data_IF_687967160508
#
_entry.id   IF_687967160508
#
_cell.length_a   1.000
_cell.length_b   1.000
_cell.length_c   1.000
_cell.angle_alpha   90.00
_cell.angle_beta   90.00
_cell.angle_gamma   90.00
#
_symmetry.space_group_name_H-M   'P 1'
#
loop_
_entity.id
_entity.type
_entity.pdbx_description
1 polymer ?
#
# COMPACT_ATOMS: atom_id res chain seq x y z
N UNK A 1 -31.61 26.21 -57.54
CA UNK A 1 -31.06 26.95 -56.12
C UNK A 1 -31.84 26.21 -54.91
N UNK A 2 -33.28 25.74 -54.55
CA UNK A 2 -33.65 25.81 -53.67
C UNK A 2 -33.88 24.36 -53.61
N UNK A 3 -33.77 23.73 -54.56
CA UNK A 3 -33.73 21.98 -54.85
C UNK A 3 -32.68 21.37 -54.42
N UNK A 4 -31.41 22.22 -54.80
CA UNK A 4 -29.90 21.75 -54.45
C UNK A 4 -29.58 21.41 -52.89
N UNK A 5 -30.11 22.69 -51.96
CA UNK A 5 -30.15 23.12 -50.86
C UNK A 5 -30.90 21.96 -49.88
N UNK A 6 -32.20 21.69 -50.35
CA UNK A 6 -32.90 20.63 -49.47
C UNK A 6 -32.12 19.45 -49.81
N UNK A 7 -31.46 18.45 -51.05
CA UNK A 7 -30.99 17.77 -51.15
C UNK A 7 -29.82 17.24 -50.21
N UNK A 8 -29.02 18.16 -50.23
CA UNK A 8 -28.06 18.34 -49.13
C UNK A 8 -28.22 18.07 -47.83
N UNK A 9 -29.42 18.65 -47.48
CA UNK A 9 -30.10 18.74 -46.27
C UNK A 9 -30.21 17.62 -45.72
N UNK A 10 -31.23 16.49 -46.45
CA UNK A 10 -31.52 15.36 -46.62
C UNK A 10 -30.04 14.57 -46.27
N UNK A 11 -29.77 14.77 -47.42
CA UNK A 11 -28.29 13.34 -47.26
C UNK A 11 -27.76 13.35 -46.17
N UNK A 12 -27.43 15.22 -45.32
CA UNK A 12 -26.74 15.35 -44.15
C UNK A 12 -27.33 14.61 -42.58
N UNK A 13 -28.77 14.90 -42.51
CA UNK A 13 -29.82 14.28 -41.81
C UNK A 13 -29.65 12.64 -41.98
N UNK A 14 -29.41 11.92 -42.68
CA UNK A 14 -29.39 10.38 -43.49
C UNK A 14 -27.94 9.78 -42.48
N UNK A 15 -26.96 10.97 -42.98
CA UNK A 15 -26.05 10.22 -42.46
C UNK A 15 -25.80 10.42 -41.05
N UNK A 16 -26.06 11.72 -40.24
CA UNK A 16 -26.34 11.64 -38.73
C UNK A 16 -27.37 10.42 -38.32
N UNK A 17 -28.32 9.95 -39.05
CA UNK A 17 -28.83 9.17 -38.44
C UNK A 17 -28.02 7.93 -38.76
N UNK A 18 -27.32 7.30 -39.43
CA UNK A 18 -26.48 6.16 -39.26
C UNK A 18 -25.35 6.19 -38.73
N UNK A 19 -24.81 7.41 -38.47
CA UNK A 19 -23.80 7.51 -37.14
C UNK A 19 -24.67 7.20 -35.28
N UNK A 20 -25.71 7.88 -35.52
CA UNK A 20 -26.88 7.62 -34.50
C UNK A 20 -27.49 6.20 -34.48
N UNK A 21 -27.66 5.60 -35.47
CA UNK A 21 -27.86 4.40 -35.30
C UNK A 21 -27.72 3.32 -34.04
N UNK A 22 -28.01 2.79 -33.07
CA UNK A 22 -27.67 2.13 -32.16
C UNK A 22 -27.95 0.48 -32.96
N UNK A 23 -26.58 0.37 -32.81
CA UNK A 23 -26.34 -1.10 -33.55
C UNK A 23 -27.14 -2.22 -32.39
N UNK A 24 -28.07 -2.51 -33.34
CA UNK A 24 -29.23 -3.44 -32.76
C UNK A 24 -28.60 -4.85 -31.80
N UNK A 25 -27.21 -5.15 -31.74
CA UNK A 25 -26.58 -6.00 -31.22
C UNK A 25 -25.89 -5.67 -29.81
N UNK A 26 -26.67 -4.56 -28.97
CA UNK A 26 -25.87 -4.38 -27.72
C UNK A 26 -27.38 -4.35 -26.91
N UNK A 27 -28.41 -5.17 -26.76
CA UNK A 27 -28.99 -5.19 -25.75
C UNK A 27 -28.38 -6.04 -24.86
N UNK A 28 -27.11 -4.89 -24.00
CA UNK A 28 -26.77 -5.08 -23.04
C UNK A 28 -28.15 -4.64 -21.91
N UNK A 29 -28.53 -5.53 -21.29
CA UNK A 29 -29.53 -5.17 -20.04
C UNK A 29 -28.57 -3.95 -19.27
N UNK A 30 -29.38 -2.45 -18.79
CA UNK A 30 -27.84 -2.26 -17.76
C UNK A 30 -27.56 -2.67 -16.40
N UNK A 31 -28.27 -3.93 -15.80
CA UNK A 31 -28.04 -5.05 -15.12
C UNK A 31 -26.85 -5.82 -15.39
N UNK A 32 -26.75 -6.38 -16.44
CA UNK A 32 -25.43 -7.18 -17.38
C UNK A 32 -24.58 -6.27 -17.21
N UNK A 33 -24.55 -4.79 -18.02
CA UNK A 33 -23.33 -3.99 -18.26
C UNK A 33 -22.55 -3.66 -16.69
N UNK A 34 -23.77 -3.00 -15.44
CA UNK A 34 -23.52 -3.36 -14.42
C UNK A 34 -22.23 -4.51 -13.64
N UNK A 35 -23.07 -5.48 -13.83
CA UNK A 35 -22.03 -7.17 -13.78
C UNK A 35 -20.91 -7.09 -14.02
N UNK A 36 -20.57 -6.81 -15.20
CA UNK A 36 -19.61 -6.81 -16.12
C UNK A 36 -18.44 -5.80 -15.51
N UNK A 37 -19.25 -4.50 -15.42
CA UNK A 37 -17.83 -3.47 -14.71
C UNK A 37 -17.85 -4.40 -13.61
N UNK A 38 -18.74 -4.53 -13.07
CA UNK A 38 -18.36 -5.26 -11.28
C UNK A 38 -17.83 -5.91 -11.34
N UNK A 39 -17.56 -7.23 -11.88
CA UNK A 39 -16.65 -8.48 -12.33
C UNK A 39 -15.22 -7.59 -12.21
N UNK A 40 -14.89 -7.05 -13.90
CA UNK A 40 -13.76 -6.36 -13.94
C UNK A 40 -13.22 -5.47 -12.53
N UNK A 41 -13.89 -4.93 -12.36
CA UNK A 41 -13.40 -4.06 -11.10
C UNK A 41 -12.78 -4.80 -10.08
N UNK A 42 -13.47 -6.18 -9.72
CA UNK A 42 -12.81 -6.63 -8.37
C UNK A 42 -11.81 -7.56 -8.87
N UNK A 43 -12.10 -8.17 -9.81
CA UNK A 43 -10.45 -8.97 -10.40
C UNK A 43 -9.50 -7.90 -10.44
N UNK A 44 -9.28 -6.73 -10.52
CA UNK A 44 -8.47 -5.92 -10.77
C UNK A 44 -7.97 -5.73 -9.25
N UNK A 45 -8.72 -5.09 -8.29
CA UNK A 45 -8.66 -5.32 -7.26
C UNK A 45 -8.30 -5.98 -6.50
N UNK A 46 -8.28 -7.83 -6.78
CA UNK A 46 -7.69 -8.73 -6.19
C UNK A 46 -6.34 -8.95 -6.43
N UNK A 47 -6.23 -8.46 -8.29
CA UNK A 47 -4.71 -8.49 -8.63
C UNK A 47 -3.71 -7.35 -7.50
N UNK A 48 -4.34 -6.46 -7.21
CA UNK A 48 -3.89 -5.55 -6.40
C UNK A 48 -3.48 -5.95 -4.81
N UNK A 49 -4.45 -6.32 -4.71
CA UNK A 49 -4.57 -6.68 -3.10
C UNK A 49 -3.03 -7.97 -2.76
N UNK A 50 -3.13 -8.88 -3.98
CA UNK A 50 -2.39 -9.95 -4.28
C UNK A 50 -1.14 -9.58 -4.29
N UNK A 51 -0.78 -8.18 -4.93
CA UNK A 51 0.30 -7.94 -5.21
C UNK A 51 0.88 -6.67 -4.12
N UNK A 52 0.23 -6.28 -3.17
CA UNK A 52 0.68 -5.90 -2.01
C UNK A 52 1.04 -6.59 -1.06
N UNK A 53 0.33 -8.14 -0.57
CA UNK A 53 0.75 -8.52 0.03
C UNK A 53 2.06 -9.42 0.06
N UNK A 54 2.09 -10.01 -1.35
CA UNK A 54 3.53 -10.28 -1.93
C UNK A 54 4.67 -9.57 -1.43
N UNK A 55 4.38 -8.03 -1.64
CA UNK A 55 5.43 -6.89 -1.60
C UNK A 55 5.83 -7.12 -0.15
N UNK A 56 4.52 -6.67 0.53
CA UNK A 56 4.72 -6.72 2.49
C UNK A 56 5.51 -8.37 2.73
N UNK A 57 5.55 -9.30 2.13
CA UNK A 57 5.49 -10.66 2.87
C UNK A 57 7.43 -10.29 2.63
N UNK A 58 7.79 -10.27 1.49
CA UNK A 58 9.43 -9.49 0.90
C UNK A 58 10.04 -8.74 1.80
N UNK A 59 9.15 -7.70 2.68
CA UNK A 59 9.49 -6.48 3.01
C UNK A 59 9.67 -7.16 4.54
N UNK A 60 8.83 -7.95 5.20
CA UNK A 60 8.68 -8.50 6.09
C UNK A 60 10.45 -9.77 6.10
N UNK A 61 10.45 -10.69 5.53
CA UNK A 61 11.17 -11.82 5.52
C UNK A 61 12.67 -10.58 4.99
N UNK A 62 12.52 -9.59 4.42
CA UNK A 62 14.22 -8.71 4.32
C UNK A 62 14.27 -7.90 6.06
N UNK A 63 13.69 -7.68 6.67
CA UNK A 63 13.54 -6.93 8.37
C UNK A 63 14.11 -7.95 8.68
N UNK A 64 13.32 -9.24 9.29
CA UNK A 64 13.38 -10.49 9.84
C UNK A 64 15.07 -10.79 9.36
N UNK A 65 15.42 -11.08 8.75
CA UNK A 65 16.67 -11.11 8.00
C UNK A 65 18.15 -10.46 8.93
N UNK A 66 17.70 -9.00 8.31
CA UNK A 66 18.28 -8.22 9.35
C UNK A 66 18.72 -7.78 10.71
N UNK A 67 17.42 -7.91 11.28
CA UNK A 67 17.13 -7.94 12.82
C UNK A 67 17.74 -9.49 12.99
N UNK A 68 17.81 -10.89 12.38
CA UNK A 68 18.70 -12.08 12.71
C UNK A 68 20.44 -11.46 12.82
N UNK A 69 20.45 -10.96 11.69
CA UNK A 69 22.03 -10.53 11.57
C UNK A 69 22.51 -9.74 12.79
N UNK A 70 21.89 -8.71 12.96
CA UNK A 70 22.25 -7.67 14.77
C UNK A 70 22.28 -8.68 15.80
N UNK A 71 21.01 -9.10 16.05
CA UNK A 71 20.67 -9.78 17.02
C UNK A 71 22.55 -10.84 16.70
N UNK A 72 23.11 -11.61 15.92
CA UNK A 72 23.75 -12.26 16.06
C UNK A 72 25.35 -11.79 16.08
N UNK A 73 25.27 -10.37 15.96
CA UNK A 73 26.29 -9.47 16.11
C UNK A 73 26.66 -8.92 17.52
N UNK A 74 25.67 -8.79 17.89
CA UNK A 74 25.63 -8.40 19.63
C UNK A 74 25.56 -9.25 20.72
N UNK A 75 24.89 -10.88 19.73
CA UNK A 75 25.57 -11.58 20.81
C UNK A 75 26.90 -11.55 20.82
N UNK A 76 27.90 -12.07 19.73
CA UNK A 76 29.08 -11.86 19.87
C UNK A 76 29.92 -11.08 20.29
N UNK A 77 29.36 -9.84 21.04
CA UNK A 77 29.94 -8.86 21.74
C UNK A 77 29.47 -9.27 22.93
N UNK A 78 28.70 -10.37 23.60
CA UNK A 78 28.02 -10.80 24.65
C UNK A 78 27.55 -9.65 25.47
N UNK A 79 26.52 -8.99 24.64
CA UNK A 79 25.11 -8.52 24.87
C UNK A 79 24.06 -9.89 25.08
N UNK A 80 23.12 -9.29 25.61
CA UNK A 80 21.91 -10.25 25.54
C UNK A 80 20.58 -9.41 25.08
N UNK A 81 20.88 -8.37 24.76
CA UNK A 81 20.09 -7.58 24.09
C UNK A 81 19.72 -6.72 22.71
N UNK A 82 19.27 -6.08 21.90
CA UNK A 82 19.58 -5.84 20.74
C UNK A 82 18.37 -4.13 20.99
N UNK A 83 18.38 -3.44 21.10
CA UNK A 83 17.77 -2.24 20.86
C UNK A 83 17.42 -1.42 19.11
N UNK A 84 16.52 -1.84 18.79
CA UNK A 84 15.75 -1.01 17.41
C UNK A 84 15.25 0.20 17.75
N UNK A 85 15.89 0.89 17.34
CA UNK A 85 14.87 2.75 16.78
C UNK A 85 14.29 2.45 15.83
N UNK A 86 12.74 2.77 15.83
CA UNK A 86 12.32 2.97 14.65
C UNK A 86 11.95 4.29 14.30
N UNK A 87 12.60 4.99 15.53
CA UNK A 87 11.99 6.70 15.11
C UNK A 87 12.92 7.88 14.56
N UNK A 88 14.16 6.98 14.28
CA UNK A 88 14.83 7.78 13.00
C UNK A 88 14.31 7.72 11.55
N UNK A 89 15.09 8.72 11.06
CA UNK A 89 14.43 9.31 9.05
C UNK A 89 15.04 8.35 8.67
N UNK A 90 16.05 7.15 8.57
CA UNK A 90 16.77 6.16 8.11
C UNK A 90 16.14 4.49 8.54
N UNK A 91 15.32 4.57 9.54
CA UNK A 91 15.29 3.51 10.10
C UNK A 91 13.45 2.82 9.60
N UNK A 92 13.56 1.85 9.31
CA UNK A 92 11.97 1.06 8.78
C UNK A 92 11.13 1.00 9.65
N UNK A 93 10.16 0.89 10.05
CA UNK A 93 9.21 1.01 11.28
C UNK A 93 9.59 -1.38 10.45
N UNK A 94 9.30 -1.82 11.91
CA UNK A 94 9.20 -3.30 11.58
C UNK A 94 7.65 -3.56 11.80
N UNK A 95 7.36 -4.49 10.92
CA UNK A 95 5.91 -5.25 11.07
C UNK A 95 5.18 -6.08 12.43
N UNK A 96 4.60 -5.57 12.97
CA UNK A 96 4.26 -7.02 13.90
C UNK A 96 4.14 -8.08 13.98
N UNK A 97 4.06 -8.88 12.25
CA UNK A 97 4.53 -10.18 11.81
C UNK A 97 6.04 -10.13 12.17
N UNK A 98 6.65 -9.46 11.75
CA UNK A 98 8.00 -9.63 12.39
C UNK A 98 8.86 -9.99 13.38
N UNK A 99 8.07 -8.90 14.50
CA UNK A 99 8.10 -8.98 15.65
C UNK A 99 7.56 -10.60 16.57
N UNK A 100 6.65 -10.63 16.53
CA UNK A 100 6.00 -12.19 16.33
C UNK A 100 6.45 -13.17 15.77
N UNK A 101 7.01 -13.28 14.72
CA UNK A 101 7.84 -13.97 14.55
C UNK A 101 9.25 -14.30 15.36
N UNK A 102 9.88 -13.48 15.48
CA UNK A 102 10.86 -13.31 16.80
C UNK A 102 10.62 -13.70 18.34
N UNK A 103 9.54 -13.48 18.44
CA UNK A 103 8.86 -14.38 19.92
C UNK A 103 8.62 -15.84 19.62
N UNK A 104 7.72 -16.00 18.92
CA UNK A 104 7.72 -17.55 18.53
C UNK A 104 9.08 -18.32 18.27
N UNK A 105 9.92 -17.69 18.13
CA UNK A 105 11.39 -18.48 18.08
C UNK A 105 11.87 -18.34 19.29
N UNK A 106 11.45 -18.06 20.83
CA UNK A 106 11.79 -17.43 22.03
C UNK A 106 12.46 -16.51 22.18
N UNK A 107 12.37 -15.28 21.23
CA UNK A 107 12.87 -14.05 22.18
C UNK A 107 12.28 -13.10 22.87
N UNK A 108 12.19 -12.69 23.62
CA UNK A 108 11.58 -11.55 24.73
C UNK A 108 11.32 -10.26 23.49
N UNK A 109 10.32 -9.78 22.92
CA UNK A 109 10.42 -8.63 21.93
C UNK A 109 9.29 -7.81 23.01
N UNK A 110 9.81 -6.39 23.60
CA UNK A 110 9.22 -5.82 24.19
C UNK A 110 9.34 -4.70 23.74
N UNK A 111 8.22 -3.57 23.15
CA UNK A 111 7.55 -2.26 22.21
C UNK A 111 8.41 -1.51 23.28
N UNK A 112 8.76 -0.43 23.06
CA UNK A 112 9.15 1.18 23.39
C UNK A 112 9.03 2.09 22.72
N UNK A 113 8.49 3.28 24.11
CA UNK A 113 7.90 4.39 23.41
C UNK A 113 8.08 5.41 24.51
N UNK A 114 9.13 6.37 24.12
CA UNK A 114 9.13 7.82 25.16
C UNK A 114 9.07 9.00 23.99
N UNK A 115 8.43 9.91 24.68
CA UNK A 115 8.23 11.25 24.54
C UNK A 115 8.84 12.39 25.38
N UNK A 116 9.77 13.16 24.82
CA UNK A 116 10.70 14.21 25.36
C UNK A 116 10.34 15.25 24.97
N UNK A 117 10.34 16.71 25.68
CA UNK A 117 10.50 17.72 25.34
C UNK A 117 11.78 18.36 24.60
N UNK A 118 11.93 18.83 23.40
CA UNK A 118 13.30 19.25 22.83
C UNK A 118 12.88 20.83 22.46
N UNK A 119 14.05 21.71 22.80
CA UNK A 119 13.74 22.96 23.00
C UNK A 119 15.07 23.82 22.02
N UNK A 120 14.68 24.40 20.97
CA UNK A 120 15.42 25.25 20.46
C UNK A 120 15.94 26.46 20.92
N UNK A 121 17.17 26.89 20.67
CA UNK A 121 18.25 27.70 21.06
C UNK A 121 17.28 29.50 20.77
N UNK A 122 15.91 29.14 20.09
CA UNK A 122 15.14 30.14 20.14
C UNK A 122 13.94 30.53 21.30
N UNK A 123 14.19 29.41 22.08
CA UNK A 123 13.05 28.60 23.09
C UNK A 123 11.88 28.69 22.77
N UNK A 124 11.69 27.88 21.84
CA UNK A 124 10.47 27.24 21.53
C UNK A 124 10.79 25.95 21.64
N UNK A 125 9.69 25.50 22.34
CA UNK A 125 9.49 23.90 22.57
C UNK A 125 8.53 22.82 21.93
N UNK A 126 8.68 21.69 21.63
CA UNK A 126 7.87 20.57 21.08
C UNK A 126 7.95 19.39 21.62
N UNK A 127 7.06 18.88 21.67
CA UNK A 127 7.44 17.00 22.20
C UNK A 127 7.60 16.11 20.70
N UNK A 128 8.82 15.49 20.94
CA UNK A 128 9.24 14.66 20.01
C UNK A 128 9.14 13.04 20.81
N UNK A 129 8.47 11.91 19.97
CA UNK A 129 8.64 10.54 20.33
C UNK A 129 9.62 9.83 19.68
N UNK A 130 10.41 9.13 20.58
CA UNK A 130 11.21 8.47 20.31
C UNK A 130 10.53 6.46 20.55
N UNK A 131 10.56 5.45 18.72
CA UNK A 131 9.29 4.68 18.90
C UNK A 131 10.76 3.59 18.70
N UNK A 132 10.59 2.48 19.46
CA UNK A 132 11.65 1.28 18.83
C UNK A 132 11.50 0.33 19.80
N UNK A 133 12.12 -0.75 19.59
CA UNK A 133 11.60 -2.14 20.17
C UNK A 133 13.55 -2.46 21.29
N UNK A 134 12.96 -3.42 21.95
CA UNK A 134 14.00 -4.06 22.37
C UNK A 134 14.17 -5.86 22.77
N UNK A 135 14.85 -6.52 21.81
CA UNK A 135 14.38 -7.82 21.86
C UNK A 135 15.84 -8.30 22.72
N UNK A 136 15.68 -9.52 23.49
CA UNK A 136 16.00 -10.10 24.39
C UNK A 136 16.21 -11.30 24.28
N UNK A 137 17.75 -12.27 24.66
CA UNK A 137 17.71 -13.95 24.28
C UNK A 137 18.91 -14.22 25.26
N UNK A 138 17.97 -13.61 26.26
CA UNK A 138 18.67 -14.77 27.57
C UNK A 138 17.98 -15.43 28.30
#
# INVERSE_FOLDING_TARGET
MIITIAIIFILSLVGLYAVFRPSEDLTFNAKDTHNMVSSKTKEKQEKRIKKLLEQEDKEDERHYKMLKKMIAKEAKTGSTSLYYNESWVFNEVISYRVKDRLRTEGFRVKDYKNKYKVRNGFGNTWEESEYGFWVYWD
#
